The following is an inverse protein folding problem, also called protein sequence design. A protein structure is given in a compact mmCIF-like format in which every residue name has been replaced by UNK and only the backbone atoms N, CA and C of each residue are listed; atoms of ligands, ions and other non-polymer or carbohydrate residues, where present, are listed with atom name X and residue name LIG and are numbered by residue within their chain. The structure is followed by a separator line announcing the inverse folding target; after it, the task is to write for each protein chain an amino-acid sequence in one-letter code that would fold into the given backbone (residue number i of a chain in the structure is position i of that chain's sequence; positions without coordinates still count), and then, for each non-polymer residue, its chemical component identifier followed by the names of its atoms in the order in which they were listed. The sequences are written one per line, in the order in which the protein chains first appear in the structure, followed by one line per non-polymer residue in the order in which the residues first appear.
data_IF_042516347978
#
_entry.id   IF_042516347978
#
_cell.length_a   1.000
_cell.length_b   1.000
_cell.length_c   1.000
_cell.angle_alpha   90.00
_cell.angle_beta   90.00
_cell.angle_gamma   90.00
#
_symmetry.space_group_name_H-M   'P 1'
#
loop_
_entity.id
_entity.type
_entity.pdbx_description
1 polymer ?
#
# COMPACT_ATOMS: atom_id res chain seq x y z
N UNK A 1 19.62 4.69 7.68
CA UNK A 1 18.85 3.74 8.62
C UNK A 1 17.12 3.65 8.33
N UNK A 2 16.54 2.89 7.88
CA UNK A 2 15.59 2.42 7.99
C UNK A 2 14.04 2.66 9.37
N UNK A 3 13.83 3.72 8.85
CA UNK A 3 13.14 4.28 10.31
C UNK A 3 11.93 3.12 10.60
N UNK A 4 11.39 3.37 11.96
CA UNK A 4 9.97 2.76 12.04
C UNK A 4 8.62 3.66 10.97
N UNK A 5 9.26 4.38 10.84
CA UNK A 5 8.34 5.41 10.32
C UNK A 5 8.07 4.92 8.73
N UNK A 6 9.25 4.51 8.09
CA UNK A 6 9.25 3.95 6.53
C UNK A 6 8.59 3.08 6.69
N UNK A 7 8.42 2.10 7.67
CA UNK A 7 7.92 0.48 7.60
C UNK A 7 6.53 0.71 8.01
N UNK A 8 5.76 1.59 8.89
CA UNK A 8 4.66 2.53 9.01
C UNK A 8 4.37 2.84 7.38
N UNK A 9 4.76 3.56 6.78
CA UNK A 9 4.23 4.32 5.64
C UNK A 9 4.21 2.88 4.59
N UNK A 10 5.23 2.35 4.52
CA UNK A 10 4.83 0.86 3.82
C UNK A 10 3.48 0.02 3.74
N UNK A 11 3.42 0.23 5.21
CA UNK A 11 2.09 -0.82 5.60
C UNK A 11 0.87 -0.15 6.13
N UNK A 12 0.77 1.37 5.58
CA UNK A 12 -0.06 2.05 5.03
C UNK A 12 -0.63 1.92 3.49
N UNK A 13 0.57 1.92 2.81
CA UNK A 13 0.55 2.16 0.83
C UNK A 13 0.03 0.87 0.89
N UNK A 14 0.25 -0.51 1.10
CA UNK A 14 -0.56 -1.63 0.80
C UNK A 14 -1.82 -1.52 0.91
N UNK A 15 -2.64 -0.86 1.47
CA UNK A 15 -4.05 -0.48 1.55
C UNK A 15 -4.63 0.31 0.43
N UNK A 16 -4.18 0.38 -0.27
CA UNK A 16 -4.29 1.42 -1.58
C UNK A 16 -4.03 0.41 -2.37
N UNK A 17 -5.50 0.70 -3.00
CA UNK A 17 -6.00 0.34 -4.08
C UNK A 17 -5.75 0.74 -5.54
N UNK A 18 -4.02 0.16 -6.14
CA UNK A 18 -3.35 0.47 -7.47
C UNK A 18 -4.35 0.03 -8.41
N UNK A 19 -5.49 -0.57 -8.47
CA UNK A 19 -6.22 -1.31 -9.99
C UNK A 19 -6.36 0.30 -10.73
N UNK A 20 -5.63 -0.03 -11.98
CA UNK A 20 -5.92 0.75 -13.17
C UNK A 20 -4.62 2.08 -13.07
N UNK A 21 -3.86 2.31 -12.07
CA UNK A 21 -3.30 3.01 -11.66
C UNK A 21 -1.71 2.52 -12.54
N UNK A 22 -0.61 3.61 -13.34
CA UNK A 22 0.70 3.48 -13.83
C UNK A 22 1.48 3.38 -12.96
N UNK A 23 1.66 2.24 -12.07
CA UNK A 23 2.77 2.10 -10.91
C UNK A 23 3.64 2.26 -11.02
N UNK A 24 4.24 2.75 -12.27
CA UNK A 24 5.77 3.70 -12.84
C UNK A 24 5.87 4.81 -13.05
N UNK A 25 4.77 5.49 -12.79
CA UNK A 25 4.76 6.50 -12.72
C UNK A 25 4.02 7.55 -11.03
N UNK A 26 5.75 8.18 -10.64
CA UNK A 26 5.34 8.72 -9.00
C UNK A 26 3.92 9.45 -9.13
N UNK A 27 4.17 10.04 -10.34
CA UNK A 27 2.94 11.69 -9.94
C UNK A 27 1.52 10.69 -9.71
N UNK A 28 1.14 9.51 -10.85
CA UNK A 28 0.00 8.86 -10.34
C UNK A 28 -0.31 7.75 -9.49
N UNK A 29 1.03 7.40 -8.45
CA UNK A 29 1.43 6.68 -7.35
C UNK A 29 0.92 7.43 -6.18
N UNK A 30 1.45 9.11 -6.44
CA UNK A 30 1.20 9.78 -5.17
C UNK A 30 0.00 10.41 -5.14
N UNK A 31 -0.81 10.56 -6.53
CA UNK A 31 -2.28 10.90 -6.49
C UNK A 31 -3.19 9.59 -5.94
N UNK A 32 -2.92 8.20 -6.33
CA UNK A 32 -3.21 7.76 -5.54
C UNK A 32 -3.60 7.13 -3.90
N UNK A 33 -2.31 7.72 -3.47
CA UNK A 33 -1.68 7.46 -2.18
C UNK A 33 -2.76 8.57 -1.21
N UNK A 34 -3.07 9.31 -2.19
CA UNK A 34 -3.86 10.74 -1.59
C UNK A 34 -5.60 10.32 -1.20
N UNK A 35 -5.65 9.68 -2.47
CA UNK A 35 -6.90 9.48 -2.66
C UNK A 35 -8.02 7.97 -2.26
N UNK A 36 -8.87 9.01 -1.34
CA UNK A 36 -9.72 8.00 -0.38
C UNK A 36 -10.47 7.03 -1.31
N UNK A 37 -10.64 7.34 -2.21
CA UNK A 37 -11.75 6.20 -2.97
C UNK A 37 -11.07 4.92 -2.94
N UNK A 38 -9.72 5.07 -2.87
CA UNK A 38 -8.67 4.17 -3.09
C UNK A 38 -7.76 3.48 -1.71
N UNK A 39 -8.68 4.02 -0.62
CA UNK A 39 -8.29 4.10 0.70
C UNK A 39 -6.59 4.36 0.57
N UNK A 40 -6.41 5.76 0.07
CA UNK A 40 -4.95 6.54 0.08
C UNK A 40 -5.59 7.33 1.44
N UNK A 41 -4.75 7.36 2.32
CA UNK A 41 -5.00 8.42 3.35
C UNK A 41 -3.65 9.13 4.09
N UNK A 42 -2.29 9.22 3.06
CA UNK A 42 -1.69 9.98 2.78
C UNK A 42 -1.57 11.21 2.93
N UNK A 43 -0.90 12.44 3.38
CA UNK A 43 -1.06 13.75 3.01
C UNK A 43 -0.26 13.87 1.61
N UNK A 44 0.03 15.34 1.52
CA UNK A 44 1.08 15.26 0.33
C UNK A 44 2.28 15.09 0.30
N UNK A 45 2.92 15.64 1.44
CA UNK A 45 4.24 15.70 1.98
C UNK A 45 4.42 14.08 2.03
N UNK A 46 3.68 13.13 2.76
CA UNK A 46 4.07 11.55 2.78
C UNK A 46 3.93 10.99 1.44
N UNK A 47 3.24 11.71 0.60
CA UNK A 47 3.14 11.06 -0.85
C UNK A 47 4.54 11.37 -1.42
N UNK A 48 4.63 12.65 -1.42
CA UNK A 48 6.06 13.02 -1.96
C UNK A 48 7.05 12.13 -1.22
N UNK A 49 7.86 12.38 -0.13
CA UNK A 49 8.23 11.80 0.67
C UNK A 49 8.38 9.81 0.28
N UNK A 50 7.22 9.58 0.37
CA UNK A 50 7.05 7.93 -0.30
C UNK A 50 7.64 7.46 -1.28
N UNK A 51 7.10 8.41 -2.77
CA UNK A 51 7.56 8.04 -3.78
C UNK A 51 9.07 8.36 -4.31
N UNK A 52 9.01 9.71 -3.73
CA UNK A 52 11.16 9.75 -3.51
C UNK A 52 11.61 8.64 -3.25
N UNK A 53 11.37 7.80 -2.69
CA UNK A 53 12.31 6.38 -1.82
C UNK A 53 12.19 4.94 -2.04
N UNK A 54 10.76 4.79 -2.75
CA UNK A 54 9.90 3.75 -3.25
C UNK A 54 9.12 4.10 -4.40
N UNK A 55 9.47 2.46 -5.46
CA UNK A 55 9.23 2.00 -6.58
C UNK A 55 8.12 0.71 -5.52
N UNK A 56 6.79 0.88 -6.24
CA UNK A 56 5.49 0.00 -6.34
C UNK A 56 6.11 -1.28 -7.47
N UNK A 57 6.49 -2.63 -7.26
CA UNK A 57 6.89 -3.36 -8.45
C UNK A 57 5.97 -4.64 -8.57
N UNK A 58 5.02 -4.55 -7.67
CA UNK A 58 3.91 -5.67 -8.32
C UNK A 58 2.54 -5.05 -7.28
N UNK A 59 1.91 -5.51 -7.10
CA UNK A 59 0.33 -5.27 -6.48
C UNK A 59 -0.45 -6.15 -6.19
N UNK A 60 -1.19 -7.03 -5.16
CA UNK A 60 -2.40 -7.65 -5.79
C UNK A 60 -3.26 -7.31 -4.68
N UNK A 61 -4.40 -6.55 -5.36
CA UNK A 61 -5.48 -5.78 -4.62
C UNK A 61 -6.27 -6.74 -3.64
N UNK A 62 -6.97 -6.47 -2.46
CA UNK A 62 -7.67 -7.36 -1.63
C UNK A 62 -8.37 -8.49 -2.54
N UNK A 63 -8.26 -9.64 -2.18
CA UNK A 63 -9.16 -10.91 -2.74
C UNK A 63 -10.35 -11.18 -2.23
N UNK A 64 -10.97 -12.52 -2.59
CA UNK A 64 -12.09 -12.37 -1.40
C UNK A 64 -11.97 -13.39 -0.73
N UNK A 65 -10.76 -13.78 -0.34
CA UNK A 65 -10.51 -14.51 0.52
C UNK A 65 -9.07 -13.66 1.66
N UNK A 66 -9.28 -12.35 1.31
CA UNK A 66 -8.68 -11.39 2.16
C UNK A 66 -7.16 -11.47 2.24
N UNK A 67 -6.59 -11.75 1.08
CA UNK A 67 -5.28 -11.91 1.01
C UNK A 67 -5.02 -10.53 -0.14
N UNK A 68 -4.38 -9.72 0.30
CA UNK A 68 -3.50 -8.93 -0.71
C UNK A 68 -1.59 -8.71 -0.31
N UNK A 69 -1.44 -8.44 -1.12
CA UNK A 69 0.25 -8.45 -0.93
C UNK A 69 0.87 -7.15 -1.97
N UNK A 70 2.00 -6.63 -1.81
CA UNK A 70 3.11 -5.57 -2.47
C UNK A 70 4.16 -5.49 -2.28
N UNK A 71 5.03 -5.93 -3.59
CA UNK A 71 6.19 -5.39 -3.36
C UNK A 71 6.63 -4.29 -3.89
N UNK A 72 7.47 -3.63 -2.73
CA UNK A 72 8.08 -2.47 -2.84
C UNK A 72 10.04 -3.00 -3.03
N UNK A 73 10.38 -1.70 -4.10
CA UNK A 73 11.43 -1.51 -4.41
C UNK A 73 12.51 -0.04 -3.55
N UNK A 74 13.54 -0.36 -3.09
CA UNK A 74 14.22 1.00 -2.53
C UNK A 74 14.76 1.53 -4.04
N UNK A 75 13.91 3.00 -4.08
CA UNK A 75 15.46 3.83 -4.72
C UNK A 75 16.68 4.14 -5.14
N UNK A 76 17.27 3.99 -3.52
CA UNK A 76 18.76 4.35 -3.33
C UNK A 76 19.05 3.03 -2.77
N UNK A 77 19.17 1.87 -3.48
CA UNK A 77 19.58 0.34 -2.97
C UNK A 77 18.68 -0.90 -3.48
N UNK A 78 19.14 -1.64 -3.41
CA UNK A 78 18.97 -2.97 -4.13
C UNK A 78 17.92 -3.91 -3.22
N UNK A 79 17.34 -3.27 -1.88
CA UNK A 79 16.70 -3.75 -1.41
C UNK A 79 15.07 -3.86 -1.66
N UNK A 80 14.59 -4.98 -1.36
CA UNK A 80 12.68 -5.18 -1.83
C UNK A 80 12.28 -5.72 -0.49
N UNK A 81 10.93 -5.08 -0.45
CA UNK A 81 10.20 -5.14 0.66
C UNK A 81 8.81 -5.80 0.47
N UNK A 82 8.54 -7.18 0.34
CA UNK A 82 7.23 -8.02 0.57
C UNK A 82 6.40 -7.69 1.47
N UNK A 83 5.26 -6.67 1.35
CA UNK A 83 4.49 -6.90 2.28
C UNK A 83 3.35 -8.13 2.21
N UNK A 84 2.60 -8.35 3.24
CA UNK A 84 1.42 -9.67 2.65
C UNK A 84 0.01 -8.82 3.53
N UNK A 85 -1.18 -9.34 3.85
CA UNK A 85 -1.99 -8.89 4.35
C UNK A 85 -3.24 -9.64 3.93
N UNK A 86 -3.72 -10.46 5.26
CA UNK A 86 -4.83 -11.14 5.20
C UNK A 86 -6.44 -10.07 5.75
N UNK A 87 -7.28 -10.63 5.89
CA UNK A 87 -8.66 -10.20 6.02
C UNK A 87 -8.97 -9.41 7.04
N UNK A 88 -8.99 -7.96 7.00
CA UNK A 88 -10.24 -7.37 8.05
C UNK A 88 -11.62 -7.98 8.01
N UNK A 89 -12.41 -8.50 9.46
CA UNK A 89 -13.56 -9.34 9.20
C UNK A 89 -14.67 -7.91 8.64
N UNK A 90 -15.03 -8.23 7.69
CA UNK A 90 -15.78 -8.15 6.82
C UNK A 90 -17.32 -7.75 7.68
N UNK A 91 -17.14 -8.08 8.57
CA UNK A 91 -18.81 -7.95 9.14
C UNK A 91 -18.30 -8.75 10.44
N UNK A 92 -18.71 -8.04 11.75
CA UNK A 92 -19.08 -8.95 12.94
C UNK A 92 -20.43 -9.78 13.18
N UNK A 93 -20.97 -9.40 11.89
CA UNK A 93 -22.26 -10.34 11.86
C UNK A 93 -22.24 -11.58 11.77
N UNK A 94 -21.01 -12.17 10.86
CA UNK A 94 -20.78 -13.35 10.74
C UNK A 94 -19.80 -14.23 12.07
N UNK A 95 -19.67 -13.49 12.98
CA UNK A 95 -19.40 -14.10 14.10
C UNK A 95 -20.25 -13.84 15.68
N UNK A 96 -21.59 -13.62 14.88
CA UNK A 96 -22.27 -14.08 16.18
C UNK A 96 -23.22 -14.27 15.62
N UNK A 97 -23.48 -15.34 14.42
CA UNK A 97 -24.43 -16.37 13.80
C UNK A 97 -24.36 -17.39 14.08
N UNK A 98 -23.35 -17.69 14.86
CA UNK A 98 -23.00 -19.47 15.54
C UNK A 98 -23.78 -19.94 16.89
#
# INVERSE_FOLDING_TARGET
MKSYYDFSSISEVSYVDFSGVNINNDAQVGAALQDKDRDGRFSPIQAVNFVSKWDIKAHTPNTESGYSSTVFKSKTGANYVLEFRGTEPSDIGALLSG
#
